data_IF_288263806337
#
_entry.id   IF_288263806337
#
_cell.length_a   1.000
_cell.length_b   1.000
_cell.length_c   1.000
_cell.angle_alpha   90.00
_cell.angle_beta   90.00
_cell.angle_gamma   90.00
#
_symmetry.space_group_name_H-M   'P 1'
#
loop_
_entity.id
_entity.type
_entity.pdbx_description
1 polymer ?
#
# COMPACT_ATOMS: atom_id res chain seq x y z
N UNK A 1 -21.11 1.45 23.52
CA UNK A 1 -20.87 2.70 24.15
C UNK A 1 -19.49 3.16 23.82
N UNK A 2 -19.34 4.66 23.45
CA UNK A 2 -17.87 4.93 23.20
C UNK A 2 -17.43 5.20 24.04
N UNK A 3 -16.01 4.55 24.62
CA UNK A 3 -15.12 5.43 25.29
C UNK A 3 -14.88 7.05 25.44
N UNK A 4 -14.53 7.29 26.86
CA UNK A 4 -13.81 8.21 26.48
C UNK A 4 -12.43 8.65 25.59
N UNK A 5 -12.31 9.53 24.98
CA UNK A 5 -11.37 9.80 23.74
C UNK A 5 -10.20 9.31 24.19
N UNK A 6 -9.43 9.91 25.45
CA UNK A 6 -8.32 9.60 25.90
C UNK A 6 -7.78 7.90 25.89
N UNK A 7 -9.39 7.30 26.20
CA UNK A 7 -9.21 5.93 26.29
C UNK A 7 -8.96 4.99 24.86
N UNK A 8 -8.66 5.58 23.49
CA UNK A 8 -8.14 5.18 22.96
C UNK A 8 -6.63 5.59 22.41
N UNK A 9 -6.08 6.55 23.33
CA UNK A 9 -4.19 7.20 23.18
C UNK A 9 -3.63 5.38 23.09
N UNK A 10 -2.98 5.27 21.83
CA UNK A 10 -1.88 4.64 21.82
C UNK A 10 -0.65 5.21 22.88
N UNK A 11 -0.25 3.89 23.62
CA UNK A 11 0.89 4.51 24.06
C UNK A 11 2.17 5.25 23.36
N UNK A 12 3.06 5.24 24.05
CA UNK A 12 4.20 6.64 23.22
C UNK A 12 5.01 6.22 22.04
N UNK A 13 5.34 5.00 22.15
CA UNK A 13 6.09 4.23 21.26
C UNK A 13 4.92 3.65 20.33
N UNK A 14 4.00 3.44 20.13
CA UNK A 14 3.01 3.13 19.40
C UNK A 14 2.73 4.71 18.15
N UNK A 15 2.54 5.48 19.24
CA UNK A 15 2.43 6.90 18.61
C UNK A 15 3.91 7.12 17.83
N UNK A 16 4.64 6.96 18.40
CA UNK A 16 6.06 6.68 17.76
C UNK A 16 6.13 6.40 16.28
N UNK A 17 6.14 5.17 16.53
CA UNK A 17 6.08 3.84 15.43
C UNK A 17 4.90 4.34 14.09
N UNK A 18 3.65 5.06 14.53
CA UNK A 18 3.09 5.38 13.57
C UNK A 18 3.35 7.04 12.92
N UNK A 19 3.90 7.83 13.79
CA UNK A 19 4.80 9.50 13.18
C UNK A 19 5.53 8.91 11.92
N UNK A 20 6.53 8.11 12.15
CA UNK A 20 7.05 7.05 11.24
C UNK A 20 6.24 6.72 9.96
N UNK A 21 5.29 6.15 10.16
CA UNK A 21 4.89 5.19 8.99
C UNK A 21 3.90 6.36 8.02
N UNK A 22 3.74 7.47 9.03
CA UNK A 22 2.88 8.53 8.29
C UNK A 22 4.10 9.35 7.61
N UNK A 23 4.94 9.42 7.70
CA UNK A 23 5.81 10.41 7.27
C UNK A 23 6.41 9.87 6.00
N UNK A 24 6.33 8.04 6.24
CA UNK A 24 6.85 7.21 5.03
C UNK A 24 5.68 7.45 4.40
N UNK A 25 4.35 7.53 4.46
CA UNK A 25 2.88 7.75 3.58
C UNK A 25 3.16 9.08 3.26
N UNK A 26 3.51 10.01 3.25
CA UNK A 26 4.00 11.11 2.72
C UNK A 26 4.70 11.23 1.68
N UNK A 27 5.75 10.62 1.81
CA UNK A 27 6.77 10.37 1.10
C UNK A 27 6.30 9.53 -0.28
N UNK A 28 5.33 8.22 -0.11
CA UNK A 28 4.72 7.88 -1.15
C UNK A 28 3.77 8.37 -1.92
N UNK A 29 2.95 8.93 -0.97
CA UNK A 29 1.78 10.04 -1.74
C UNK A 29 2.51 10.87 -2.75
N UNK A 30 3.30 11.74 -2.48
CA UNK A 30 3.97 12.54 -3.67
C UNK A 30 4.68 12.34 -4.57
N UNK A 31 4.92 10.72 -4.64
CA UNK A 31 5.32 9.64 -5.78
C UNK A 31 3.68 9.10 -6.56
N UNK A 32 2.78 8.89 -5.96
CA UNK A 32 1.53 8.73 -6.45
C UNK A 32 1.19 9.62 -6.97
N UNK A 33 1.43 10.90 -6.98
CA UNK A 33 0.86 12.22 -7.00
C UNK A 33 1.59 12.36 -8.71
N UNK A 34 2.66 12.45 -8.45
CA UNK A 34 3.79 12.54 -10.00
C UNK A 34 3.12 11.45 -11.11
N UNK A 35 2.35 10.01 -10.65
CA UNK A 35 2.31 8.90 -11.52
C UNK A 35 0.77 9.09 -11.81
N UNK A 36 0.14 9.83 -11.14
CA UNK A 36 -1.43 11.02 -11.61
C UNK A 36 -0.92 11.51 -12.85
N UNK A 37 -0.72 12.39 -12.45
CA UNK A 37 0.03 13.36 -13.12
C UNK A 37 0.57 12.95 -14.51
N UNK A 38 1.28 12.31 -14.95
CA UNK A 38 1.73 11.78 -15.90
C UNK A 38 0.98 10.30 -16.19
N UNK A 39 -0.45 10.37 -16.37
CA UNK A 39 -1.93 9.45 -16.44
C UNK A 39 -0.86 7.92 -16.64
N UNK A 40 0.04 7.64 -15.54
CA UNK A 40 0.42 6.35 -15.42
C UNK A 40 -0.85 5.40 -14.47
N UNK A 41 -1.04 6.42 -13.56
CA UNK A 41 -2.22 5.32 -12.68
C UNK A 41 -3.67 6.79 -12.65
N UNK A 42 -4.93 5.84 -12.75
CA UNK A 42 -5.55 6.94 -12.03
C UNK A 42 -5.91 6.89 -10.54
N UNK A 43 -5.95 6.05 -10.08
CA UNK A 43 -6.84 5.54 -8.52
C UNK A 43 -5.70 5.27 -8.09
N UNK A 44 -4.85 5.44 -6.58
CA UNK A 44 -4.17 5.12 -6.24
C UNK A 44 -3.92 3.00 -5.90
N UNK A 45 -5.09 2.21 -5.97
CA UNK A 45 -5.45 1.39 -5.98
C UNK A 45 -5.28 0.65 -6.82
N UNK A 46 -5.05 1.40 -8.19
CA UNK A 46 -4.13 0.64 -9.33
C UNK A 46 -2.89 0.93 -9.19
N UNK A 47 -2.26 1.04 -8.48
CA UNK A 47 -0.96 1.35 -8.43
C UNK A 47 -0.20 -0.08 -7.90
N UNK A 48 0.73 -0.66 -8.21
CA UNK A 48 1.67 -1.05 -6.98
C UNK A 48 3.01 -0.43 -6.72
N UNK A 49 3.48 -0.46 -5.40
CA UNK A 49 4.69 0.31 -4.75
C UNK A 49 5.57 -0.47 -4.41
N UNK A 50 6.89 -0.07 -4.96
CA UNK A 50 8.00 -1.02 -4.39
C UNK A 50 8.74 0.58 -3.56
N UNK A 51 9.41 0.14 -2.64
CA UNK A 51 10.33 0.75 -1.69
C UNK A 51 11.22 0.48 -1.26
N UNK A 52 12.80 1.42 -1.56
CA UNK A 52 14.38 0.86 -1.31
C UNK A 52 14.79 2.18 -0.56
N UNK A 53 15.73 1.31 0.15
CA UNK A 53 16.34 1.90 1.15
C UNK A 53 17.55 2.17 0.71
N UNK A 54 18.29 3.38 0.27
CA UNK A 54 19.46 3.79 0.13
C UNK A 54 20.44 4.17 1.04
N UNK A 55 19.68 4.46 2.15
CA UNK A 55 20.87 4.46 3.26
C UNK A 55 19.69 3.95 4.28
N UNK A 56 20.91 4.12 6.26
CA UNK A 56 20.63 3.35 6.98
C UNK A 56 18.85 4.34 7.76
N UNK A 57 18.63 5.28 7.56
CA UNK A 57 17.90 6.26 8.35
C UNK A 57 16.01 5.51 7.54
N UNK A 58 16.27 5.61 6.18
CA UNK A 58 14.90 4.61 5.08
C UNK A 58 15.14 3.51 5.66
N UNK A 59 16.27 2.59 5.73
CA UNK A 59 15.94 1.52 6.27
C UNK A 59 15.86 1.04 7.94
N UNK A 60 16.02 2.24 8.83
CA UNK A 60 15.58 2.03 9.87
C UNK A 60 14.09 2.22 9.94
N UNK A 61 13.44 2.94 8.81
CA UNK A 61 12.08 3.45 8.77
C UNK A 61 11.54 2.33 8.23
N UNK A 62 11.72 1.94 7.16
CA UNK A 62 10.99 0.71 6.80
C UNK A 62 11.05 -0.76 7.68
N UNK A 63 12.30 -1.07 8.46
CA UNK A 63 11.83 -1.75 9.74
C UNK A 63 11.30 -1.49 11.04
N UNK A 64 10.24 -0.24 10.83
CA UNK A 64 9.64 0.18 12.23
C UNK A 64 8.47 -0.46 11.32
N UNK A 65 7.94 -0.41 10.20
CA UNK A 65 6.78 -1.08 9.65
C UNK A 65 6.49 -2.46 9.80
N UNK A 66 7.46 -3.42 10.28
CA UNK A 66 7.20 -4.56 10.27
C UNK A 66 5.82 -4.84 11.06
N UNK A 67 4.75 -5.80 10.57
CA UNK A 67 3.59 -6.13 11.39
C UNK A 67 2.41 -5.25 10.52
N UNK A 68 3.09 -3.84 9.78
CA UNK A 68 1.74 -3.32 9.33
C UNK A 68 1.58 -3.40 7.85
N UNK A 69 0.65 -3.58 7.33
CA UNK A 69 0.30 -3.61 5.87
C UNK A 69 0.63 -2.82 5.13
N UNK A 70 1.35 -2.50 4.51
CA UNK A 70 1.85 -0.80 4.12
C UNK A 70 1.18 -0.97 2.70
N UNK A 71 0.62 -1.71 2.14
CA UNK A 71 -0.30 -1.76 1.14
C UNK A 71 -1.68 -0.84 1.33
N UNK A 72 -1.98 -1.41 2.80
CA UNK A 72 -3.31 -0.94 3.09
C UNK A 72 -3.06 0.97 3.60
N UNK A 73 -2.23 0.86 4.28
CA UNK A 73 -1.47 2.30 4.94
C UNK A 73 -1.63 3.32 3.74
N UNK A 74 -0.76 3.03 2.24
CA UNK A 74 -0.83 3.60 1.15
C UNK A 74 -1.83 3.56 0.35
N UNK A 75 -2.95 2.94 0.47
CA UNK A 75 -4.49 2.80 -0.24
C UNK A 75 -3.62 2.31 -1.30
N UNK A 76 -2.62 1.07 -1.59
CA UNK A 76 -2.32 1.02 -3.26
C UNK A 76 -2.62 -0.59 -3.11
N UNK A 77 -2.67 -1.13 -3.69
CA UNK A 77 -3.00 -2.89 -4.49
C UNK A 77 -2.39 -3.92 -4.14
N UNK A 78 -0.72 -3.14 -3.66
CA UNK A 78 0.28 -4.32 -3.73
C UNK A 78 1.29 -3.05 -3.51
N UNK A 79 2.61 -3.51 -2.19
CA UNK A 79 3.54 -2.88 -1.76
C UNK A 79 4.64 -3.68 -0.93
N UNK A 80 6.04 -3.65 -1.96
CA UNK A 80 6.94 -4.61 -1.44
C UNK A 80 7.89 -3.78 -0.82
N UNK A 81 9.03 -4.09 -0.26
CA UNK A 81 10.40 -3.50 -0.06
C UNK A 81 11.35 -4.36 -0.63
N UNK A 82 12.28 -3.48 -1.47
CA UNK A 82 13.04 -4.25 -2.65
C UNK A 82 14.40 -3.51 -2.85
N UNK A 83 15.51 -4.32 -3.23
CA UNK A 83 16.75 -3.87 -3.60
C UNK A 83 17.10 -4.48 -5.26
N UNK A 84 16.28 -4.49 -5.72
CA UNK A 84 16.04 -4.36 -7.51
C UNK A 84 16.22 -2.93 -7.51
N UNK A 85 16.58 -2.88 -8.74
CA UNK A 85 16.54 -1.93 -9.76
C UNK A 85 15.39 -1.38 -10.30
N UNK A 86 14.84 0.24 -9.93
CA UNK A 86 13.56 0.45 -10.29
C UNK A 86 13.32 0.33 -12.53
N UNK A 87 12.16 -0.51 -12.38
CA UNK A 87 11.69 -0.51 -13.81
C UNK A 87 11.76 0.15 -14.41
N UNK A 88 12.26 0.88 -16.02
CA UNK A 88 12.03 2.43 -16.60
C UNK A 88 10.98 2.63 -16.83
N UNK A 89 10.28 2.10 -16.72
CA UNK A 89 8.72 2.19 -16.99
C UNK A 89 7.89 2.50 -16.17
N UNK A 90 8.68 2.74 -14.93
CA UNK A 90 7.89 3.12 -13.09
C UNK A 90 8.44 4.68 -13.04
N UNK A 91 7.48 5.29 -12.36
CA UNK A 91 7.50 6.63 -11.92
C UNK A 91 8.35 6.56 -10.70
N UNK A 92 9.59 6.92 -10.41
CA UNK A 92 10.55 7.10 -9.47
C UNK A 92 10.58 8.15 -8.87
N UNK A 93 10.84 8.42 -7.39
CA UNK A 93 11.11 9.85 -6.61
C UNK A 93 11.95 9.53 -5.41
N UNK A 94 12.22 10.21 -5.07
CA UNK A 94 12.71 10.47 -3.32
C UNK A 94 12.03 10.99 -2.60
N UNK A 95 11.85 10.55 -1.23
CA UNK A 95 11.25 11.02 0.13
C UNK A 95 11.37 12.16 0.33
N UNK A 96 10.84 12.84 0.79
CA UNK A 96 11.38 14.18 2.06
C UNK A 96 11.51 14.31 2.80
N UNK A 97 11.13 13.20 3.74
CA UNK A 97 10.73 12.80 5.29
C UNK A 97 11.87 12.45 5.14
N UNK A 98 12.51 11.27 4.05
CA UNK A 98 13.59 9.87 4.06
C UNK A 98 14.41 10.34 2.70
N UNK A 99 15.35 10.73 2.66
CA UNK A 99 16.03 11.38 1.64
C UNK A 99 16.97 9.92 0.78
N UNK A 100 17.34 9.10 1.60
CA UNK A 100 17.41 7.75 1.19
C UNK A 100 16.61 6.84 0.93
N UNK A 101 14.91 7.02 0.81
CA UNK A 101 14.21 5.96 0.50
C UNK A 101 13.64 6.60 -0.85
N UNK A 102 13.88 5.76 -1.78
CA UNK A 102 13.23 5.41 -3.13
C UNK A 102 11.84 5.37 -3.33
N UNK A 103 11.32 5.80 -3.77
CA UNK A 103 9.73 4.90 -4.27
C UNK A 103 9.47 5.05 -5.30
N UNK A 104 9.13 3.91 -5.67
CA UNK A 104 9.23 3.53 -6.99
C UNK A 104 7.14 3.37 -7.21
N UNK A 105 6.94 3.66 -8.41
CA UNK A 105 5.12 3.23 -8.86
C UNK A 105 4.59 3.00 -9.98
N UNK A 106 4.31 1.35 -10.34
CA UNK A 106 4.40 1.22 -11.35
C UNK A 106 2.57 0.79 -11.21
N UNK A 107 1.89 0.39 -12.49
CA UNK A 107 0.43 0.08 -12.37
C UNK A 107 0.38 -1.44 -11.90
N UNK A 108 -0.55 -1.90 -10.77
CA UNK A 108 -0.77 -3.43 -10.47
C UNK A 108 -0.70 -4.48 -11.22
N UNK A 109 -0.37 -5.44 -11.05
CA UNK A 109 -1.06 -6.45 -11.47
C UNK A 109 -1.85 -7.01 -11.64
N UNK A 110 -2.57 -7.79 -12.69
CA UNK A 110 -3.93 -8.46 -12.96
C UNK A 110 -5.19 -7.24 -13.11
N UNK A 111 -6.48 -7.91 -12.70
CA UNK A 111 -7.63 -7.05 -13.16
C UNK A 111 -8.43 -6.83 -11.85
N UNK A 112 -9.18 -6.10 -11.82
CA UNK A 112 -9.73 -5.40 -10.56
C UNK A 112 -10.76 -6.05 -10.33
N UNK A 113 -10.54 -6.08 -8.95
CA UNK A 113 -12.06 -6.52 -8.11
C UNK A 113 -13.02 -5.92 -7.68
N UNK A 114 -13.86 -6.27 -8.12
CA UNK A 114 -15.33 -5.82 -8.29
C UNK A 114 -15.84 -5.48 -6.70
N UNK A 115 -15.35 -5.94 -5.78
CA UNK A 115 -15.97 -5.59 -4.43
C UNK A 115 -15.23 -4.92 -3.66
N UNK A 116 -13.90 -5.11 -3.58
CA UNK A 116 -13.01 -4.42 -3.02
C UNK A 116 -11.80 -3.47 -3.65
N UNK A 117 -12.08 -3.22 -5.08
CA UNK A 117 -11.80 -2.37 -6.49
C UNK A 117 -10.16 -2.51 -6.02
N UNK A 118 -9.27 -3.48 -5.45
CA UNK A 118 -8.09 -3.63 -5.88
C UNK A 118 -7.74 -4.62 -6.67
N UNK A 119 -6.48 -4.47 -7.21
CA UNK A 119 -6.26 -5.04 -8.67
C UNK A 119 -5.45 -6.36 -7.77
N UNK A 120 -5.74 -7.28 -8.73
CA UNK A 120 -5.23 -8.87 -7.84
C UNK A 120 -4.94 -9.74 -9.47
N UNK A 121 -3.86 -10.55 -9.31
CA UNK A 121 -4.01 -11.36 -10.53
C UNK A 121 -4.50 -12.76 -10.33
N UNK A 122 -5.18 -12.82 -9.00
CA UNK A 122 -5.52 -13.93 -8.51
C UNK A 122 -7.44 -13.08 -8.76
N UNK A 123 -7.78 -12.71 -9.71
CA UNK A 123 -9.21 -12.02 -9.89
C UNK A 123 -8.84 -13.16 -10.90
N UNK A 124 -10.81 -14.01 -10.60
CA UNK A 124 -11.10 -15.41 -11.48
C UNK A 124 -10.72 -16.72 -11.26
N UNK A 125 -9.75 -16.81 -10.15
CA UNK A 125 -9.33 -18.01 -9.11
C UNK A 125 -10.78 -19.03 -8.80
N UNK A 126 -11.77 -17.91 -8.20
CA UNK A 126 -13.14 -19.11 -7.65
C UNK A 126 -14.08 -18.84 -9.03
N UNK A 127 -14.42 -19.93 -9.62
CA UNK A 127 -15.63 -20.23 -10.50
C UNK A 127 -16.47 -20.10 -10.09
N UNK A 128 -17.06 -19.22 -8.55
CA UNK A 128 -18.60 -19.05 -8.16
C UNK A 128 -18.41 -17.44 -7.96
N UNK A 129 -16.94 -17.12 -8.31
CA UNK A 129 -16.72 -15.69 -7.88
C UNK A 129 -16.11 -15.03 -9.07
N UNK A 130 -16.49 -14.98 -10.28
CA UNK A 130 -15.03 -14.93 -11.59
C UNK A 130 -14.38 -13.49 -11.28
N UNK A 131 -15.49 -12.75 -11.14
CA UNK A 131 -14.56 -11.30 -10.85
C UNK A 131 -14.17 -10.74 -9.54
N UNK A 132 -14.54 -11.45 -8.48
CA UNK A 132 -13.86 -11.33 -6.98
C UNK A 132 -11.93 -11.98 -7.23
N UNK A 133 -11.33 -11.22 -6.09
CA UNK A 133 -9.62 -11.30 -5.73
C UNK A 133 -10.49 -12.78 -4.38
N UNK A 134 -9.31 -13.42 -3.81
CA UNK A 134 -9.45 -14.33 -3.08
C UNK A 134 -10.18 -14.16 -1.94
N UNK A 135 -9.75 -12.73 -1.30
CA UNK A 135 -9.84 -12.39 -0.09
C UNK A 135 -11.41 -12.52 -0.42
N UNK A 136 -12.16 -11.78 -1.01
CA UNK A 136 -13.28 -11.08 -1.41
C UNK A 136 -14.30 -12.04 -1.45
N UNK A 137 -13.53 -13.09 -2.47
CA UNK A 137 -14.39 -14.64 -2.58
C UNK A 137 -14.56 -15.19 -1.45
N UNK A 138 -13.43 -15.35 -0.35
CA UNK A 138 -13.54 -15.72 0.75
C UNK A 138 -15.25 -15.20 1.88
N UNK A 139 -14.62 -14.08 1.72
CA UNK A 139 -15.55 -13.44 2.85
C UNK A 139 -17.10 -13.49 2.36
N UNK A 140 -17.43 -13.45 1.03
CA UNK A 140 -18.86 -13.57 0.14
C UNK A 140 -19.42 -14.87 -0.03
N UNK A 141 -18.41 -15.99 0.24
CA UNK A 141 -18.61 -17.39 0.01
C UNK A 141 -19.48 -18.03 2.07
N UNK A 142 -19.05 -16.89 2.71
CA UNK A 142 -19.91 -17.24 3.97
C UNK A 142 -20.89 -16.41 4.30
N UNK A 143 -21.33 -15.63 3.62
CA UNK A 143 -22.32 -14.93 3.91
C UNK A 143 -23.68 -15.69 3.29
N UNK A 144 -24.91 -15.76 4.40
CA UNK A 144 -26.20 -15.79 4.05
C UNK A 144 -26.30 -15.93 2.47
N UNK A 145 -26.62 -17.09 1.99
CA UNK A 145 -27.56 -17.17 1.32
C UNK A 145 -28.94 -17.00 1.06
N UNK A 146 -29.85 -16.20 0.41
CA UNK A 146 -30.98 -15.76 0.70
C UNK A 146 -31.64 -16.26 -0.84
#
# INVERSE_FOLDING_TARGET
>A
MNRPYADYALNDKAMEKWDTIIRLRDDVNAVLETARADKKIGKALEAHVSLHADDDAAAQALLSTIGVSLAEVFIVSDCNITTAEPAAESTVGKGSNFPGLTVEVSEANGAKCERCWMQSPKVGEDPNHPTLCPRCANVVSKLPQF
#
